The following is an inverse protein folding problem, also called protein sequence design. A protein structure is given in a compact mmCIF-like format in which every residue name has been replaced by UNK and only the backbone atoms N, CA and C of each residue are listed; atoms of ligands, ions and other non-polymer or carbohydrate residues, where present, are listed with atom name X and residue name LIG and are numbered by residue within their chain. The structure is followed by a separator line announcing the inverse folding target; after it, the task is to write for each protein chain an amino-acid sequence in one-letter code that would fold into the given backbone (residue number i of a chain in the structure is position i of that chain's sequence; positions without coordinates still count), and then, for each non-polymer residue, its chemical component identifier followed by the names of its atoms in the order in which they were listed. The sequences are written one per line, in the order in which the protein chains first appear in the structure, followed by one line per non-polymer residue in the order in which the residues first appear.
data_IF_294772564923
#
_entry.id   IF_294772564923
#
_cell.length_a   1.000
_cell.length_b   1.000
_cell.length_c   1.000
_cell.angle_alpha   90.00
_cell.angle_beta   90.00
_cell.angle_gamma   90.00
#
_symmetry.space_group_name_H-M   'P 1'
#
loop_
_entity.id
_entity.type
_entity.pdbx_description
1 polymer ?
#
# COMPACT_ATOMS: atom_id res chain seq x y z
N UNK A 1 0.90 22.40 30.19
CA UNK A 1 -0.10 22.39 28.63
C UNK A 1 0.26 21.56 27.75
N UNK A 2 -0.21 20.69 27.99
CA UNK A 2 0.22 19.14 27.10
C UNK A 2 -1.14 19.24 25.86
N UNK A 3 -0.73 19.52 24.54
CA UNK A 3 -1.73 19.69 23.58
C UNK A 3 -2.70 18.37 23.30
N UNK A 4 -3.20 18.69 23.43
CA UNK A 4 -5.03 17.81 23.06
C UNK A 4 -4.43 17.46 21.16
N UNK A 5 -3.63 16.34 20.82
CA UNK A 5 -3.45 15.67 19.99
C UNK A 5 -5.01 15.06 19.48
N UNK A 6 -6.01 15.68 18.85
CA UNK A 6 -7.53 15.18 18.10
C UNK A 6 -6.38 13.79 17.57
N UNK A 7 -6.75 12.69 18.28
CA UNK A 7 -6.75 11.56 17.73
C UNK A 7 -7.94 11.25 16.65
N UNK A 8 -7.75 11.40 15.33
CA UNK A 8 -8.20 11.16 14.43
C UNK A 8 -8.04 10.19 14.03
N UNK A 9 -9.30 9.18 14.17
CA UNK A 9 -9.76 7.69 14.22
C UNK A 9 -8.21 7.27 13.63
N UNK A 10 -8.44 6.12 14.27
CA UNK A 10 -7.12 5.30 14.17
C UNK A 10 -7.18 4.85 12.59
N UNK A 11 -6.10 4.55 11.39
CA UNK A 11 -6.31 4.06 10.11
C UNK A 11 -6.74 2.28 11.04
N UNK A 12 -7.82 1.77 10.14
CA UNK A 12 -8.22 0.69 10.60
C UNK A 12 -7.49 -0.35 9.16
N UNK A 13 -6.76 0.35 8.89
CA UNK A 13 -6.17 -0.17 7.39
C UNK A 13 -4.29 -0.58 7.78
N UNK A 14 -3.84 -1.62 8.08
CA UNK A 14 -2.89 -2.22 8.23
C UNK A 14 -1.63 -2.05 6.92
N UNK A 15 -0.87 -1.08 7.58
CA UNK A 15 0.17 -0.89 5.48
C UNK A 15 0.79 -2.15 5.28
N UNK A 16 0.93 -3.22 6.51
CA UNK A 16 1.55 -4.12 6.15
C UNK A 16 0.33 -4.99 5.44
N UNK A 17 -0.35 -5.38 5.69
CA UNK A 17 -1.28 -6.10 4.56
C UNK A 17 -1.73 -5.66 3.32
N UNK A 18 -1.85 -4.30 3.36
CA UNK A 18 -1.54 -3.42 1.94
C UNK A 18 -0.05 -4.03 0.93
N UNK A 19 0.72 -4.05 1.70
CA UNK A 19 2.18 -4.20 1.69
C UNK A 19 2.12 -5.77 1.12
N UNK A 20 1.41 -6.66 2.07
CA UNK A 20 1.60 -8.46 1.75
C UNK A 20 0.64 -7.98 0.17
N UNK A 21 -0.76 -7.26 0.17
CA UNK A 21 -1.32 -7.65 -0.79
C UNK A 21 -1.05 -7.36 -2.52
N UNK A 22 -0.19 -6.10 -2.09
CA UNK A 22 0.54 -5.74 -3.36
C UNK A 22 1.66 -6.50 -3.98
N UNK A 23 2.73 -7.33 -2.80
CA UNK A 23 3.30 -8.51 -3.51
C UNK A 23 2.50 -9.83 -3.87
N UNK A 24 1.46 -9.85 -2.59
CA UNK A 24 1.06 -11.42 -3.56
C UNK A 24 0.22 -11.04 -4.38
N UNK A 25 -0.35 -10.15 -5.78
CA UNK A 25 -0.24 -9.61 -6.98
C UNK A 25 0.41 -9.54 -7.78
N UNK A 26 1.93 -9.30 -7.37
CA UNK A 26 3.06 -9.35 -7.99
C UNK A 26 3.59 -10.67 -8.02
N UNK A 27 3.46 -11.14 -7.16
CA UNK A 27 4.22 -12.85 -7.31
C UNK A 27 3.35 -13.68 -7.59
N UNK A 28 1.55 -13.44 -8.14
CA UNK A 28 0.85 -14.35 -8.70
C UNK A 28 0.72 -13.80 -10.26
N UNK A 29 0.52 -12.94 -10.46
CA UNK A 29 0.16 -11.98 -11.55
C UNK A 29 -1.35 -11.98 -11.45
N UNK A 30 -1.87 -12.19 -10.64
CA UNK A 30 -3.59 -11.70 -10.68
C UNK A 30 -4.06 -10.43 -10.69
N UNK A 31 -5.55 -10.74 -10.91
CA UNK A 31 -6.07 -9.19 -10.85
C UNK A 31 -6.24 -9.00 -9.89
N UNK A 32 -6.28 -7.04 -9.65
CA UNK A 32 -6.38 -6.94 -8.60
C UNK A 32 -8.34 -7.18 -7.59
N UNK A 33 -9.11 -7.45 -8.72
CA UNK A 33 -10.74 -7.87 -8.44
C UNK A 33 -10.50 -9.32 -7.61
N UNK A 34 -9.47 -10.50 -7.85
CA UNK A 34 -9.11 -11.55 -7.56
C UNK A 34 -8.16 -11.79 -6.13
N UNK A 35 -8.11 -11.02 -5.31
CA UNK A 35 -7.41 -10.45 -4.05
C UNK A 35 -8.63 -11.68 -3.34
N UNK A 36 -7.78 -12.38 -2.23
CA UNK A 36 -8.74 -13.02 -1.48
C UNK A 36 -9.53 -11.85 -0.12
N UNK A 37 -10.57 -12.57 0.21
CA UNK A 37 -11.29 -12.16 1.08
C UNK A 37 -10.23 -11.64 2.49
N UNK A 38 -9.51 -12.46 2.70
CA UNK A 38 -8.47 -11.91 3.46
C UNK A 38 -7.85 -10.50 3.63
N UNK A 39 -7.35 -10.02 2.81
CA UNK A 39 -7.44 -8.49 2.32
C UNK A 39 -8.02 -7.70 2.93
N UNK A 40 -7.78 -6.66 2.85
CA UNK A 40 -8.71 -5.41 2.86
C UNK A 40 -9.07 -5.06 1.55
N UNK A 41 -10.37 -4.30 1.56
CA UNK A 41 -10.79 -4.29 0.14
C UNK A 41 -9.64 -3.39 -1.14
N UNK A 42 -9.98 -4.02 -2.20
CA UNK A 42 -8.62 -4.39 -3.14
C UNK A 42 -8.63 -2.37 -3.81
N UNK A 43 -9.88 -1.69 -3.32
CA UNK A 43 -9.81 -0.19 -3.86
C UNK A 43 -8.58 0.36 -2.75
N UNK A 44 -8.61 0.46 -1.39
CA UNK A 44 -7.82 0.35 -0.70
C UNK A 44 -6.54 0.32 -1.16
N UNK A 45 -6.22 -0.72 -1.43
CA UNK A 45 -4.74 -1.55 -1.36
C UNK A 45 -4.07 -1.18 -2.73
N UNK A 46 -5.24 -0.52 -3.78
CA UNK A 46 -5.05 0.27 -5.16
C UNK A 46 -4.31 1.25 -5.29
N UNK A 47 -5.22 2.24 -4.19
CA UNK A 47 -5.31 3.41 -4.00
C UNK A 47 -3.66 3.50 -2.99
N UNK A 48 -3.33 3.36 -2.64
CA UNK A 48 -1.80 2.89 -1.59
C UNK A 48 -1.00 2.52 -2.99
N UNK A 49 -0.77 1.45 -3.40
CA UNK A 49 -0.06 1.14 -4.79
C UNK A 49 -0.31 2.21 -5.71
N UNK A 50 -0.99 3.22 -6.11
CA UNK A 50 -0.82 4.48 -6.81
C UNK A 50 -0.16 5.59 -6.12
N UNK A 51 -0.78 5.61 -5.07
CA UNK A 51 0.30 6.44 -3.94
C UNK A 51 1.74 6.13 -4.21
N UNK A 52 2.59 4.93 -4.35
CA UNK A 52 3.22 4.47 -3.67
C UNK A 52 4.60 4.66 -4.87
N UNK A 53 3.66 4.30 -5.90
CA UNK A 53 4.10 4.04 -7.01
C UNK A 53 4.04 6.18 -7.97
N UNK A 54 3.28 6.82 -7.51
CA UNK A 54 3.34 7.97 -7.89
C UNK A 54 4.99 8.08 -7.79
N UNK A 55 5.93 8.75 -8.78
CA UNK A 55 6.80 9.47 -8.52
C UNK A 55 6.89 10.89 -8.41
N UNK A 56 7.80 11.10 -7.16
CA UNK A 56 7.63 12.24 -6.80
C UNK A 56 9.45 12.97 -7.38
N UNK A 57 9.14 12.93 -9.33
CA UNK A 57 10.20 13.74 -9.96
C UNK A 57 11.26 12.51 -10.79
N UNK A 58 12.39 13.17 -10.63
CA UNK A 58 13.32 12.73 -10.94
C UNK A 58 13.88 11.11 -10.17
N UNK A 59 13.46 10.71 -8.91
CA UNK A 59 13.69 10.04 -8.22
C UNK A 59 12.93 8.69 -8.91
N UNK A 60 13.55 7.70 -8.56
CA UNK A 60 12.66 6.13 -8.50
C UNK A 60 11.34 6.16 -7.40
N UNK A 61 10.30 5.81 -7.55
CA UNK A 61 9.44 5.44 -6.68
C UNK A 61 9.58 4.64 -5.61
N UNK A 62 9.63 4.55 -4.14
CA UNK A 62 9.90 3.78 -3.26
C UNK A 62 9.67 2.14 -3.86
N UNK A 63 8.29 1.47 -4.12
CA UNK A 63 8.19 1.01 -4.69
C UNK A 63 9.24 0.33 -5.53
N UNK A 64 9.86 1.09 -6.54
CA UNK A 64 10.75 0.71 -7.58
C UNK A 64 12.25 0.37 -6.86
N UNK A 65 12.12 1.50 -6.11
CA UNK A 65 13.77 1.28 -5.09
C UNK A 65 14.03 -0.09 -4.35
N UNK A 66 12.39 -0.66 -3.48
CA UNK A 66 12.30 -2.05 -2.63
C UNK A 66 12.88 -3.12 -4.07
N UNK A 67 12.10 -3.30 -5.55
CA UNK A 67 11.81 -4.14 -6.42
C UNK A 67 12.91 -4.17 -6.76
N UNK A 68 14.07 -2.90 -6.89
CA UNK A 68 14.83 -3.28 -7.90
C UNK A 68 16.28 -3.59 -6.91
N UNK A 69 15.94 -4.09 -5.80
CA UNK A 69 16.95 -4.97 -4.99
C UNK A 69 17.10 -6.20 -4.54
N UNK A 70 16.90 -7.24 -6.22
CA UNK A 70 16.74 -8.38 -6.06
C UNK A 70 17.21 -8.89 -7.46
#
# INVERSE_FOLDING_TARGET
MESSRKKTRPRKLDLYEVFCAVLYVLKSCCQWRMLPKDFPRWENIYYYFQMWNKKNGEEASLLELVLKKN
#
